data_IF_044937778136
#
_entry.id   IF_044937778136
#
_cell.length_a   1.000
_cell.length_b   1.000
_cell.length_c   1.000
_cell.angle_alpha   90.00
_cell.angle_beta   90.00
_cell.angle_gamma   90.00
#
_symmetry.space_group_name_H-M   'P 1'
#
loop_
_entity.id
_entity.type
_entity.pdbx_description
1 polymer ?
#
# COMPACT_ATOMS: atom_id res chain seq x y z
N UNK A 1 28.33 -17.77 5.00
CA UNK A 1 26.97 -17.60 5.28
C UNK A 1 27.19 -16.06 5.22
N UNK A 2 26.39 -15.06 4.43
CA UNK A 2 26.52 -13.43 4.70
C UNK A 2 25.12 -13.16 5.17
N UNK A 3 25.10 -12.69 6.19
CA UNK A 3 23.76 -12.00 7.02
C UNK A 3 23.82 -11.01 5.80
N UNK A 4 22.76 -10.89 5.15
CA UNK A 4 22.40 -9.73 4.54
C UNK A 4 21.96 -8.76 5.89
N UNK A 5 22.85 -8.26 6.07
CA UNK A 5 22.33 -6.74 7.19
C UNK A 5 21.16 -5.75 6.48
N UNK A 6 19.82 -5.53 7.13
CA UNK A 6 19.17 -4.88 6.74
C UNK A 6 19.24 -3.53 7.57
N UNK A 7 19.97 -2.77 6.61
CA UNK A 7 20.96 -0.99 6.88
C UNK A 7 19.45 -0.38 7.79
N UNK A 8 19.60 -0.19 9.21
CA UNK A 8 18.83 0.23 9.74
C UNK A 8 18.13 -0.88 10.65
N UNK A 9 18.36 -0.94 11.59
CA UNK A 9 17.81 -2.13 12.63
C UNK A 9 16.55 -1.72 12.81
N UNK A 10 15.16 -1.83 11.90
CA UNK A 10 13.76 -1.81 12.79
C UNK A 10 13.48 -2.47 14.15
N UNK A 11 13.99 -1.50 14.61
CA UNK A 11 13.32 -1.67 16.33
C UNK A 11 12.11 -1.73 16.68
N UNK A 12 11.57 -2.80 17.49
CA UNK A 12 10.56 -3.45 17.80
C UNK A 12 9.72 -2.30 18.09
N UNK A 13 10.56 -1.13 19.40
CA UNK A 13 9.48 -0.21 19.96
C UNK A 13 9.17 0.37 18.73
N UNK A 14 9.49 1.04 17.57
CA UNK A 14 9.05 1.65 16.39
C UNK A 14 7.60 1.41 15.76
N UNK A 15 7.51 0.01 16.10
CA UNK A 15 6.13 -0.33 15.37
C UNK A 15 4.97 -0.07 16.34
N UNK A 16 4.97 0.32 17.52
CA UNK A 16 4.59 0.72 18.19
C UNK A 16 3.66 2.24 18.19
N UNK A 17 4.90 3.06 18.15
CA UNK A 17 4.51 4.17 17.49
C UNK A 17 4.50 4.52 15.90
N UNK A 18 4.28 3.65 15.65
CA UNK A 18 3.28 3.41 14.21
C UNK A 18 1.91 3.26 14.17
N UNK A 19 1.34 2.94 15.20
CA UNK A 19 -0.22 2.53 15.30
C UNK A 19 -0.88 3.81 14.93
N UNK A 20 -1.64 3.82 14.00
CA UNK A 20 -2.55 5.12 13.41
C UNK A 20 -3.84 4.88 13.91
N UNK A 21 -4.50 3.43 14.32
CA UNK A 21 -5.53 3.61 14.91
C UNK A 21 -5.72 2.24 15.37
N UNK A 22 -6.65 2.49 16.88
CA UNK A 22 -6.75 0.55 17.64
C UNK A 22 -8.40 1.54 18.00
N UNK A 23 -8.32 0.26 17.96
CA UNK A 23 -10.22 -0.19 19.26
C UNK A 23 -9.93 -1.85 19.73
N UNK A 24 -11.28 -2.22 19.81
CA UNK A 24 -11.30 -3.30 20.94
C UNK A 24 -11.06 -4.67 19.26
N UNK A 25 -11.79 -4.38 18.20
CA UNK A 25 -11.84 -5.54 16.96
C UNK A 25 -10.67 -5.27 16.07
N UNK A 26 -9.95 -3.87 15.76
CA UNK A 26 -9.22 -3.91 14.55
C UNK A 26 -7.86 -2.71 15.02
N UNK A 27 -7.12 -3.08 14.24
CA UNK A 27 -5.50 -2.08 14.45
C UNK A 27 -5.41 -1.66 13.20
N UNK A 28 -4.83 -0.58 12.90
CA UNK A 28 -4.50 0.29 12.04
C UNK A 28 -2.90 0.63 12.12
N UNK A 29 -1.55 0.16 11.54
CA UNK A 29 -0.41 1.03 11.38
C UNK A 29 0.05 1.20 10.58
N UNK A 30 1.06 2.12 10.21
CA UNK A 30 1.96 2.68 9.36
C UNK A 30 3.00 1.40 9.15
N UNK A 31 2.90 0.58 7.94
CA UNK A 31 3.63 -0.04 7.77
C UNK A 31 4.97 0.64 6.83
N UNK A 32 6.01 0.23 7.22
CA UNK A 32 7.15 1.01 6.81
C UNK A 32 8.10 0.20 5.46
N UNK A 33 8.26 0.72 4.56
CA UNK A 33 8.81 0.41 3.28
C UNK A 33 10.02 -0.66 3.45
N UNK A 34 10.55 -1.85 2.84
CA UNK A 34 11.51 -2.63 2.91
C UNK A 34 11.44 -3.86 3.81
N UNK A 35 10.58 -4.04 4.58
CA UNK A 35 9.24 -4.94 5.45
C UNK A 35 8.95 -5.87 5.04
N UNK A 36 8.19 -6.97 4.45
CA UNK A 36 7.82 -8.16 4.16
C UNK A 36 6.29 -8.07 5.31
N UNK A 37 5.59 -8.50 4.79
CA UNK A 37 4.31 -8.44 6.19
C UNK A 37 4.55 -9.96 6.69
N UNK A 38 4.84 -11.04 5.98
CA UNK A 38 4.36 -12.57 6.36
C UNK A 38 6.24 -13.15 5.83
N UNK A 39 5.93 -14.12 6.07
CA UNK A 39 7.71 -14.95 5.98
C UNK A 39 6.92 -15.82 4.68
N UNK A 40 8.35 -15.49 4.04
CA UNK A 40 8.19 -16.13 2.48
C UNK A 40 8.98 -17.23 2.30
N UNK A 41 8.76 -17.96 1.34
CA UNK A 41 9.87 -19.75 1.25
C UNK A 41 11.44 -19.51 1.71
N UNK A 42 11.66 -18.19 1.29
CA UNK A 42 13.19 -17.95 1.75
C UNK A 42 13.23 -17.26 3.61
N UNK A 43 12.43 -17.41 4.27
CA UNK A 43 12.51 -17.19 5.14
C UNK A 43 12.96 -15.42 5.68
N UNK A 44 13.69 -15.39 6.88
CA UNK A 44 13.97 -13.45 7.14
C UNK A 44 12.48 -12.79 7.58
N UNK A 45 13.56 -11.69 8.40
CA UNK A 45 12.63 -11.07 9.28
C UNK A 45 11.49 -10.70 9.04
N UNK A 46 10.15 -10.32 9.27
CA UNK A 46 8.95 -9.82 8.38
C UNK A 46 8.07 -9.27 9.95
N UNK A 47 7.36 -8.49 9.30
CA UNK A 47 6.23 -7.83 10.43
C UNK A 47 5.67 -8.49 11.32
N UNK A 48 5.36 -9.80 10.93
CA UNK A 48 4.84 -10.62 11.89
C UNK A 48 5.74 -10.79 13.40
N UNK A 49 6.84 -11.18 13.13
CA UNK A 49 7.45 -11.42 14.09
C UNK A 49 7.54 -10.57 15.53
N UNK A 50 6.68 -9.08 15.02
CA UNK A 50 6.90 -7.75 15.76
C UNK A 50 5.08 -8.02 16.68
N UNK A 51 4.30 -8.60 16.07
CA UNK A 51 3.00 -8.32 16.22
C UNK A 51 2.46 -8.64 17.77
N UNK A 52 3.54 -10.25 18.51
CA UNK A 52 3.20 -9.67 20.20
C UNK A 52 3.23 -8.69 20.73
N UNK A 53 4.15 -7.57 20.15
CA UNK A 53 4.09 -6.19 20.79
C UNK A 53 2.32 -5.51 20.40
N UNK A 54 2.45 -5.66 19.82
CA UNK A 54 0.45 -4.87 20.00
C UNK A 54 -0.47 -5.54 20.06
N UNK A 55 -0.43 -6.69 21.27
CA UNK A 55 -1.01 -7.55 22.04
C UNK A 55 -2.38 -5.59 22.51
N UNK A 56 -1.64 -5.08 23.45
CA UNK A 56 -2.22 -4.39 24.16
C UNK A 56 -3.07 -4.39 24.74
N UNK A 57 -2.77 -5.71 25.73
CA UNK A 57 -3.59 -5.92 26.86
C UNK A 57 -4.76 -7.72 26.56
N UNK A 58 -4.29 -7.87 25.20
CA UNK A 58 -5.48 -8.78 24.35
C UNK A 58 -4.79 -10.05 24.73
N UNK A 59 -4.58 -11.60 25.29
CA UNK A 59 -4.15 -12.93 24.90
C UNK A 59 -3.67 -13.38 23.75
N UNK A 60 -3.67 -12.89 22.67
CA UNK A 60 -3.11 -13.21 21.80
C UNK A 60 -2.72 -11.79 20.41
N UNK A 61 -1.85 -11.91 19.66
CA UNK A 61 -1.31 -10.78 18.76
C UNK A 61 -2.42 -10.58 17.75
N UNK A 62 -2.35 -9.49 17.24
CA UNK A 62 -3.00 -9.16 16.36
C UNK A 62 -2.69 -10.18 14.92
N UNK A 63 -3.59 -10.27 13.85
CA UNK A 63 -3.07 -11.28 12.78
C UNK A 63 -3.54 -10.20 11.44
N UNK A 64 -2.92 -10.13 10.61
CA UNK A 64 -3.25 -9.82 9.31
C UNK A 64 -4.43 -9.57 8.68
N UNK A 65 -5.32 -8.88 8.24
CA UNK A 65 -6.75 -8.58 7.62
C UNK A 65 -6.11 -8.33 5.94
N UNK A 66 -5.29 -8.11 5.33
CA UNK A 66 -4.71 -8.03 4.52
C UNK A 66 -3.40 -8.37 4.25
N UNK A 67 -2.77 -7.51 3.10
CA UNK A 67 -1.66 -7.56 2.75
C UNK A 67 -1.08 -6.44 2.21
N UNK A 68 -0.12 -5.81 2.18
CA UNK A 68 1.06 -4.89 1.34
C UNK A 68 2.13 -5.78 0.52
N UNK A 69 3.06 -4.99 -0.62
CA UNK A 69 4.27 -5.19 -1.01
C UNK A 69 5.26 -4.91 0.47
N UNK A 70 6.69 -6.22 -0.01
CA UNK A 70 7.52 -5.76 0.71
C UNK A 70 8.02 -3.86 1.06
N UNK A 71 7.97 -3.28 -0.38
CA UNK A 71 8.63 -2.24 -0.55
C UNK A 71 7.09 -0.95 -0.56
N UNK A 72 6.20 -1.22 -0.60
CA UNK A 72 4.91 -0.71 -0.13
C UNK A 72 5.06 0.12 1.42
N UNK A 73 4.55 1.23 1.55
CA UNK A 73 4.43 1.93 3.09
C UNK A 73 2.91 2.01 3.25
N UNK A 74 2.75 2.10 4.58
CA UNK A 74 1.37 3.15 4.45
C UNK A 74 0.53 2.36 5.55
N UNK A 75 -0.96 2.32 5.32
CA UNK A 75 -1.98 1.74 5.78
C UNK A 75 -2.18 0.25 6.06
N UNK A 76 -2.05 -0.56 7.16
CA UNK A 76 -1.75 -2.02 6.85
C UNK A 76 -2.84 -2.38 8.14
N UNK A 77 -3.89 -3.17 7.73
CA UNK A 77 -4.72 -3.35 8.28
C UNK A 77 -4.80 -4.76 9.48
N UNK A 78 -4.93 -4.94 11.09
CA UNK A 78 -4.84 -5.81 11.51
C UNK A 78 -6.33 -6.51 12.48
N UNK A 79 -6.45 -7.45 12.17
CA UNK A 79 -7.43 -7.96 13.13
C UNK A 79 -7.19 -8.34 14.51
N UNK A 80 -7.29 -7.89 15.29
CA UNK A 80 -7.32 -8.48 17.15
C UNK A 80 -7.90 -9.30 17.56
N UNK A 81 -8.90 -10.47 16.79
CA UNK A 81 -9.13 -11.82 17.39
C UNK A 81 -9.79 -12.07 16.07
N UNK A 82 -10.01 -13.66 15.95
CA UNK A 82 -10.96 -14.28 15.14
C UNK A 82 -11.96 -13.78 14.18
N UNK A 83 -13.23 -13.25 15.36
CA UNK A 83 -13.94 -12.48 15.15
C UNK A 83 -13.77 -11.55 13.77
N UNK A 84 -13.11 -10.39 14.48
CA UNK A 84 -12.72 -9.49 13.62
C UNK A 84 -12.22 -9.73 12.06
N UNK A 85 -11.22 -10.95 12.34
CA UNK A 85 -10.78 -11.36 11.23
C UNK A 85 -11.59 -11.48 9.69
N UNK A 86 -12.09 -12.33 10.33
CA UNK A 86 -13.55 -13.22 9.27
C UNK A 86 -14.14 -11.91 9.21
N UNK A 87 -14.61 -11.17 9.64
CA UNK A 87 -15.25 -9.77 9.02
C UNK A 87 -14.31 -9.09 8.46
N UNK A 88 -13.40 -8.45 8.19
CA UNK A 88 -12.13 -7.88 7.88
C UNK A 88 -12.18 -8.59 6.55
N UNK A 89 -12.01 -10.13 5.95
CA UNK A 89 -11.80 -10.70 5.40
C UNK A 89 -12.78 -10.39 4.29
N UNK A 90 -14.07 -10.73 5.08
CA UNK A 90 -15.52 -10.64 4.27
C UNK A 90 -15.46 -9.36 3.56
N UNK A 91 -15.00 -7.87 4.28
CA UNK A 91 -15.51 -6.80 3.79
C UNK A 91 -14.11 -6.69 2.90
N UNK A 92 -12.74 -6.86 2.84
CA UNK A 92 -12.01 -6.84 1.37
C UNK A 92 -12.62 -7.71 0.40
N UNK A 93 -13.02 -9.40 0.61
CA UNK A 93 -13.11 -9.86 -0.72
C UNK A 93 -14.53 -9.38 -1.14
N UNK A 94 -15.78 -8.44 -0.72
CA UNK A 94 -16.50 -8.02 -1.11
C UNK A 94 -16.10 -6.61 -1.94
N UNK A 95 -15.20 -6.50 -1.74
CA UNK A 95 -14.53 -5.13 -2.36
C UNK A 95 -14.88 -3.48 -1.62
N UNK A 96 -15.58 -4.17 0.00
CA UNK A 96 -16.23 -2.79 0.91
C UNK A 96 -15.27 -1.85 1.50
N UNK A 97 -14.16 -2.41 1.32
CA UNK A 97 -12.38 -1.59 1.66
C UNK A 97 -12.30 -0.33 0.80
N UNK A 98 -12.11 0.92 0.95
CA UNK A 98 -11.96 1.85 0.10
C UNK A 98 -10.71 1.79 0.29
N UNK A 99 -9.84 1.88 -0.29
CA UNK A 99 -8.44 1.79 -1.03
C UNK A 99 -7.66 3.27 -1.39
N UNK A 100 -6.96 3.98 -0.55
CA UNK A 100 -6.35 5.26 -1.46
C UNK A 100 -4.62 5.00 -1.05
N UNK A 101 -4.21 5.17 -2.31
CA UNK A 101 -2.49 4.90 -2.51
C UNK A 101 -2.25 6.26 -3.58
N UNK A 102 -1.15 6.82 -3.25
CA UNK A 102 -0.24 7.65 -3.37
C UNK A 102 0.89 7.47 -4.43
N UNK A 103 1.31 7.22 -5.33
CA UNK A 103 2.54 7.16 -6.24
C UNK A 103 3.38 8.51 -6.73
N UNK A 104 4.31 8.72 -6.73
CA UNK A 104 5.25 9.17 -7.74
C UNK A 104 5.67 8.10 -8.75
N UNK A 105 5.18 8.32 -10.28
CA UNK A 105 5.48 7.87 -11.36
C UNK A 105 6.36 8.38 -11.94
N UNK A 106 7.36 8.05 -12.99
CA UNK A 106 8.12 8.38 -14.10
C UNK A 106 7.30 8.66 -15.61
N UNK A 107 7.13 9.77 -16.29
CA UNK A 107 6.15 10.49 -17.37
C UNK A 107 5.04 10.65 -17.02
N UNK A 108 4.00 11.74 -17.58
CA UNK A 108 2.89 11.87 -17.44
C UNK A 108 1.63 11.30 -18.16
N UNK A 109 1.04 10.54 -17.49
CA UNK A 109 -0.47 10.09 -18.05
C UNK A 109 -1.02 11.01 -19.27
N UNK A 110 -1.62 10.81 -20.18
CA UNK A 110 -2.16 11.42 -21.64
C UNK A 110 -3.32 11.98 -20.41
N UNK A 111 -4.52 11.43 -19.80
CA UNK A 111 -5.68 11.95 -19.44
C UNK A 111 -5.02 12.06 -17.57
N UNK A 112 -5.92 13.30 -17.07
CA UNK A 112 -5.99 13.73 -15.27
C UNK A 112 -6.59 12.66 -15.01
N UNK A 113 -7.29 11.83 -14.80
CA UNK A 113 -8.02 11.03 -14.46
C UNK A 113 -8.54 9.59 -15.52
N UNK A 114 -8.81 8.45 -15.04
CA UNK A 114 -9.19 7.31 -15.87
C UNK A 114 -9.33 6.06 -14.98
N UNK A 115 -9.72 4.89 -15.41
CA UNK A 115 -9.95 3.76 -15.47
C UNK A 115 -8.56 2.87 -15.84
N UNK A 116 -7.89 2.26 -15.52
CA UNK A 116 -7.11 1.25 -15.53
C UNK A 116 -7.73 -0.40 -15.24
N UNK A 117 -8.26 -1.15 -15.94
CA UNK A 117 -8.74 -2.60 -16.18
C UNK A 117 -7.75 -3.36 -17.07
N UNK A 118 -7.76 -4.51 -16.54
CA UNK A 118 -6.78 -5.45 -17.14
C UNK A 118 -6.87 -6.81 -16.31
N UNK A 119 -6.58 -7.99 -17.24
CA UNK A 119 -6.16 -9.26 -16.48
C UNK A 119 -4.71 -9.27 -15.92
N UNK A 120 -4.53 -9.68 -15.29
CA UNK A 120 -3.24 -9.80 -14.51
C UNK A 120 -3.12 -11.26 -13.75
N UNK A 121 -1.34 -11.61 -14.55
CA UNK A 121 -0.64 -13.17 -14.57
C UNK A 121 0.51 -13.56 -13.86
N UNK A 122 0.69 -14.30 -12.95
CA UNK A 122 2.10 -14.35 -12.44
C UNK A 122 3.11 -14.75 -13.79
N UNK A 123 3.98 -14.54 -14.29
CA UNK A 123 4.70 -14.92 -15.01
C UNK A 123 6.52 -15.24 -14.17
N UNK A 124 6.34 -16.49 -14.83
CA UNK A 124 8.09 -17.24 -14.18
C UNK A 124 8.88 -16.54 -15.10
N UNK A 125 9.98 -15.80 -14.51
CA UNK A 125 11.17 -15.87 -15.29
C UNK A 125 12.86 -16.41 -15.24
N UNK A 126 12.39 -17.45 -14.59
CA UNK A 126 13.39 -18.99 -14.49
C UNK A 126 14.17 -18.57 -13.47
N UNK A 127 15.53 -18.58 -13.48
CA UNK A 127 16.15 -18.17 -11.94
C UNK A 127 16.01 -16.93 -11.56
N UNK A 128 15.93 -16.04 -12.19
CA UNK A 128 15.87 -14.47 -12.02
C UNK A 128 14.23 -14.39 -10.89
N UNK A 129 13.41 -15.36 -11.19
CA UNK A 129 12.25 -15.47 -9.88
C UNK A 129 10.91 -15.31 -10.91
N UNK A 130 9.92 -14.27 -10.55
CA UNK A 130 8.78 -13.87 -11.41
C UNK A 130 8.00 -12.34 -11.37
N UNK A 131 7.43 -11.77 -12.07
CA UNK A 131 7.15 -11.03 -11.81
C UNK A 131 5.15 -10.67 -12.30
N UNK A 132 4.04 -10.18 -12.39
CA UNK A 132 3.17 -9.81 -12.77
C UNK A 132 3.33 -9.15 -13.68
N UNK A 133 2.84 -9.66 -15.38
CA UNK A 133 2.33 -8.97 -15.89
C UNK A 133 0.73 -8.91 -16.40
N UNK A 134 0.45 -8.14 -17.78
CA UNK A 134 -1.01 -7.80 -17.68
C UNK A 134 -0.78 -8.86 -19.11
N UNK A 135 -2.48 -9.57 -19.24
CA UNK A 135 -2.42 -10.71 -19.56
C UNK A 135 -4.40 -10.96 -19.56
N UNK A 136 -5.10 -10.72 -20.85
CA UNK A 136 -6.46 -10.81 -21.27
C UNK A 136 -6.57 -12.08 -19.98
N UNK A 137 -5.84 -13.12 -19.88
CA UNK A 137 -6.33 -14.47 -19.48
C UNK A 137 -6.25 -14.51 -17.82
N UNK A 138 -5.73 -13.39 -17.48
CA UNK A 138 -5.44 -13.05 -16.27
C UNK A 138 -6.24 -12.67 -15.36
N UNK A 139 -5.90 -12.67 -13.73
CA UNK A 139 -7.05 -12.27 -12.90
C UNK A 139 -7.39 -10.85 -13.23
N UNK A 140 -8.75 -10.58 -13.02
CA UNK A 140 -9.21 -9.45 -13.15
C UNK A 140 -8.66 -8.54 -12.44
N UNK A 141 -8.18 -7.23 -12.74
CA UNK A 141 -7.67 -5.96 -11.96
C UNK A 141 -8.41 -4.36 -12.54
N UNK A 142 -8.67 -3.79 -11.34
CA UNK A 142 -9.62 -2.20 -11.95
C UNK A 142 -8.33 -1.38 -11.13
N UNK A 143 -8.10 -0.16 -10.98
CA UNK A 143 -7.43 0.87 -10.66
C UNK A 143 -8.26 1.78 -11.43
N UNK A 144 -8.51 2.90 -10.28
CA UNK A 144 -9.39 4.08 -10.86
C UNK A 144 -8.23 5.05 -10.62
N UNK A 145 -7.85 6.54 -11.08
CA UNK A 145 -6.50 7.37 -11.02
C UNK A 145 -7.14 8.54 -10.94
N UNK A 146 -6.14 9.58 -10.19
CA UNK A 146 -6.24 10.96 -10.73
C UNK A 146 -4.81 11.78 -10.51
N UNK A 147 -4.66 12.42 -11.40
CA UNK A 147 -3.23 12.83 -11.16
C UNK A 147 -3.24 14.33 -10.56
N UNK A 148 -2.64 14.24 -9.49
CA UNK A 148 -2.49 14.88 -8.30
C UNK A 148 -1.96 16.54 -8.88
N UNK A 149 -0.77 16.60 -9.20
CA UNK A 149 -0.15 17.24 -9.97
C UNK A 149 1.42 16.60 -11.36
N UNK A 150 1.65 16.94 -11.71
CA UNK A 150 2.82 17.02 -12.68
C UNK A 150 3.79 18.14 -12.88
N UNK A 151 5.14 17.53 -12.99
CA UNK A 151 6.67 18.72 -13.06
C UNK A 151 7.22 17.63 -13.31
N UNK A 152 8.55 18.59 -14.14
CA UNK A 152 9.56 17.73 -14.77
C UNK A 152 9.60 16.47 -14.82
N UNK A 153 8.71 15.92 -15.90
CA UNK A 153 8.27 14.65 -16.38
C UNK A 153 8.08 13.46 -15.50
N UNK A 154 7.80 14.25 -14.37
CA UNK A 154 7.06 13.23 -13.11
C UNK A 154 5.72 13.33 -13.10
N UNK A 155 4.37 12.69 -12.01
CA UNK A 155 3.38 12.60 -11.91
C UNK A 155 3.27 12.35 -10.55
N UNK A 156 2.36 12.86 -9.63
CA UNK A 156 2.19 12.39 -8.78
C UNK A 156 0.84 11.91 -9.05
N UNK A 157 0.53 10.31 -8.52
CA UNK A 157 -0.87 10.30 -8.50
C UNK A 157 -1.66 9.57 -8.01
N UNK A 158 -3.01 9.82 -7.37
CA UNK A 158 -4.00 9.19 -6.06
C UNK A 158 -4.49 7.96 -7.32
N UNK A 159 -4.49 6.81 -6.72
CA UNK A 159 -5.19 5.38 -7.34
C UNK A 159 -5.90 4.72 -6.12
N UNK A 160 -6.93 4.25 -6.38
CA UNK A 160 -7.86 3.71 -5.70
C UNK A 160 -8.26 2.49 -6.46
N UNK A 161 -7.54 1.41 -6.23
CA UNK A 161 -7.42 -0.05 -6.47
C UNK A 161 -9.17 -0.61 -6.05
N UNK A 162 -9.99 -1.19 -7.32
CA UNK A 162 -11.33 -1.83 -6.64
C UNK A 162 -10.95 -3.27 -6.85
N UNK A 163 -9.89 -3.97 -6.86
CA UNK A 163 -9.77 -4.81 -6.61
C UNK A 163 -7.98 -5.14 -6.00
N UNK A 164 -7.29 -6.43 -5.62
CA UNK A 164 -6.62 -6.30 -5.08
C UNK A 164 -5.24 -7.05 -5.28
N UNK A 165 -5.14 -7.65 -6.39
CA UNK A 165 -3.95 -8.53 -7.24
C UNK A 165 -2.68 -8.21 -7.00
N UNK A 166 -1.53 -8.93 -6.74
CA UNK A 166 0.23 -8.75 -6.07
C UNK A 166 -0.05 -8.13 -7.65
N UNK A 167 1.04 -7.01 -6.75
CA UNK A 167 2.13 -5.65 -7.05
C UNK A 167 0.38 -4.71 -8.11
N UNK A 168 -0.84 -4.86 -8.18
CA UNK A 168 -1.45 -4.39 -8.86
C UNK A 168 -1.24 -3.10 -9.64
N UNK A 169 -0.94 -2.37 -8.54
CA UNK A 169 -0.69 -0.90 -9.24
C UNK A 169 0.57 -0.28 -9.18
N UNK A 170 1.49 -0.95 -9.32
CA UNK A 170 2.52 -1.07 -10.30
C UNK A 170 2.61 -1.75 -11.02
N UNK A 171 2.22 -2.76 -11.78
CA UNK A 171 1.50 -3.19 -12.85
C UNK A 171 0.96 -2.51 -13.96
N UNK A 172 -0.32 -1.52 -13.29
CA UNK A 172 -0.83 -0.56 -14.01
C UNK A 172 -0.53 0.67 -13.92
N UNK A 173 0.48 1.41 -13.38
CA UNK A 173 1.22 2.32 -13.34
C UNK A 173 2.21 2.44 -14.90
N UNK A 174 2.97 0.73 -14.59
CA UNK A 174 3.89 0.54 -15.79
C UNK A 174 2.56 0.63 -17.37
N UNK A 175 1.78 -0.10 -17.05
CA UNK A 175 0.83 -0.13 -18.56
C UNK A 175 0.41 0.84 -19.11
N UNK A 176 0.21 2.23 -18.17
CA UNK A 176 -0.25 3.50 -18.51
C UNK A 176 0.98 4.09 -19.09
N UNK A 177 2.04 3.70 -19.46
CA UNK A 177 3.73 3.93 -19.69
C UNK A 177 4.13 5.21 -18.49
N UNK A 178 3.42 5.15 -17.32
CA UNK A 178 3.91 5.72 -16.61
C UNK A 178 4.10 4.67 -14.99
N UNK A 179 5.53 4.36 -15.09
CA UNK A 179 6.10 3.26 -14.14
C UNK A 179 6.44 4.07 -12.75
N UNK A 180 5.98 3.14 -11.59
CA UNK A 180 6.38 4.20 -9.83
C UNK A 180 7.78 4.20 -10.38
N UNK A 181 8.33 5.21 -9.17
CA UNK A 181 10.00 5.69 -9.05
C UNK A 181 9.99 4.96 -8.08
N UNK A 182 11.53 4.24 -8.24
CA UNK A 182 11.84 3.00 -7.32
C UNK A 182 11.41 1.79 -7.39
N UNK A 183 10.92 1.33 -9.19
CA UNK A 183 10.27 0.24 -9.17
C UNK A 183 10.94 -0.55 -10.30
N UNK A 184 12.36 -0.62 -10.59
CA UNK A 184 12.99 -1.59 -11.80
C UNK A 184 12.58 -2.53 -11.79
N UNK A 185 11.43 -3.52 -11.27
CA UNK A 185 10.89 -4.69 -11.88
C UNK A 185 9.73 -4.17 -12.84
N UNK A 186 9.16 -2.73 -12.91
CA UNK A 186 8.22 -2.78 -13.84
C UNK A 186 8.43 -1.23 -14.59
N UNK A 187 9.98 -0.79 -14.76
CA UNK A 187 10.49 -0.18 -15.47
C UNK A 187 10.54 1.42 -15.21
N UNK A 188 10.64 1.46 -13.59
CA UNK A 188 10.83 2.50 -13.04
C UNK A 188 12.42 2.82 -12.86
N UNK A 189 12.10 4.29 -12.65
CA UNK A 189 13.97 4.70 -12.63
C UNK A 189 14.11 3.96 -11.19
N UNK A 190 15.58 3.08 -11.40
CA UNK A 190 16.10 2.74 -10.53
C UNK A 190 17.13 3.35 -9.26
N UNK A 191 17.29 3.35 -7.60
CA UNK A 191 18.36 4.01 -7.39
C UNK A 191 17.41 5.14 -5.82
N UNK A 192 16.28 4.68 -5.95
CA UNK A 192 15.44 5.01 -4.93
C UNK A 192 14.47 3.99 -4.78
N UNK A 193 14.26 4.64 -3.02
CA UNK A 193 13.15 3.29 -2.66
C UNK A 193 11.67 3.37 -3.50
N UNK A 194 11.20 2.54 -3.42
CA UNK A 194 9.33 3.05 -4.19
C UNK A 194 8.49 3.73 -3.46
N UNK A 195 8.53 4.22 -4.50
CA UNK A 195 7.31 5.78 -4.20
C UNK A 195 5.95 5.14 -4.40
N UNK A 196 5.61 4.39 -3.55
CA UNK A 196 4.16 3.75 -3.52
C UNK A 196 3.60 3.49 -2.07
N UNK A 197 3.01 4.29 -1.72
CA UNK A 197 2.25 5.05 -0.72
C UNK A 197 0.66 4.54 -0.68
N UNK A 198 0.32 3.25 0.46
CA UNK A 198 -0.68 2.84 0.86
C UNK A 198 -1.37 4.05 1.92
N UNK A 199 -2.18 5.01 1.40
CA UNK A 199 -2.17 6.58 1.67
C UNK A 199 -3.29 6.82 2.75
N UNK A 200 -4.40 5.78 2.33
CA UNK A 200 -5.62 5.95 3.24
C UNK A 200 -6.07 4.35 2.99
N UNK A 201 -7.20 4.35 3.94
CA UNK A 201 -8.30 2.92 4.00
C UNK A 201 -9.76 3.25 5.14
N UNK A 202 -10.63 3.16 3.91
CA UNK A 202 -11.68 3.26 4.91
C UNK A 202 -12.53 1.97 5.03
N UNK A 203 -12.50 1.64 6.19
CA UNK A 203 -13.43 0.18 6.59
C UNK A 203 -14.38 0.59 7.38
N UNK A 204 -15.95 -0.04 6.74
CA UNK A 204 -17.12 0.01 7.10
C UNK A 204 -17.52 -1.42 8.10
N UNK A 205 -16.91 -1.47 9.45
CA UNK A 205 -16.52 -2.56 9.93
C UNK A 205 -17.89 -2.51 11.16
N UNK A 206 -18.35 -1.30 11.50
CA UNK A 206 -19.67 -1.56 12.18
C UNK A 206 -20.72 -0.88 12.02
N UNK A 207 -21.43 -1.72 11.34
CA UNK A 207 -23.43 -1.17 11.11
C UNK A 207 -23.75 -0.15 11.40
N UNK A 208 -23.28 0.28 12.82
CA UNK A 208 -24.21 1.26 13.49
C UNK A 208 -23.29 2.31 13.94
N UNK A 209 -22.10 2.31 13.17
CA UNK A 209 -21.14 3.40 12.94
C UNK A 209 -20.78 4.21 12.41
N UNK A 210 -19.94 5.43 11.79
CA UNK A 210 -19.69 5.64 10.59
C UNK A 210 -18.34 5.08 10.51
N UNK A 211 -17.74 4.67 9.21
CA UNK A 211 -16.23 3.94 8.90
C UNK A 211 -15.49 4.51 9.60
N UNK A 212 -14.36 3.37 9.97
CA UNK A 212 -13.10 3.78 9.97
C UNK A 212 -12.36 4.52 8.90
N UNK A 213 -11.76 5.94 9.05
CA UNK A 213 -11.47 6.22 8.02
C UNK A 213 -9.69 6.17 9.09
N UNK A 214 -8.93 6.47 8.15
CA UNK A 214 -7.22 5.85 8.41
C UNK A 214 -6.74 6.74 7.37
N UNK A 215 -5.33 7.91 7.96
CA UNK A 215 -4.93 8.20 6.83
C UNK A 215 -3.10 8.27 7.44
N UNK A 216 -2.36 7.30 6.88
CA UNK A 216 -0.84 7.11 6.73
C UNK A 216 -0.06 8.71 6.49
N UNK A 217 0.87 8.97 7.34
CA UNK A 217 2.09 9.46 7.25
C UNK A 217 2.87 9.88 5.84
N UNK A 218 3.11 10.52 4.67
CA UNK A 218 3.81 10.62 3.71
C UNK A 218 5.33 10.45 4.54
N UNK A 219 5.84 8.69 4.17
CA UNK A 219 6.97 8.66 4.17
C UNK A 219 8.52 9.67 3.73
N UNK A 220 9.49 9.66 4.51
CA UNK A 220 10.48 10.65 4.22
C UNK A 220 10.92 10.55 2.87
N UNK A 221 11.30 9.58 2.56
CA UNK A 221 11.76 9.04 0.98
C UNK A 221 10.81 9.58 -0.06
N UNK A 222 9.90 9.94 0.32
CA UNK A 222 8.50 10.78 -0.76
C UNK A 222 8.62 12.08 -0.90
N UNK A 223 8.44 12.67 0.93
CA UNK A 223 8.04 13.88 1.03
C UNK A 223 9.18 14.98 0.29
N UNK A 224 10.32 14.76 -0.34
CA UNK A 224 10.78 15.73 -0.87
C UNK A 224 10.31 16.43 -2.49
N UNK A 225 10.28 14.95 -2.93
CA UNK A 225 9.82 15.17 -4.47
C UNK A 225 8.17 15.79 -4.27
N UNK A 226 6.86 14.61 -3.43
CA UNK A 226 5.93 15.16 -3.39
C UNK A 226 5.58 16.89 -2.98
N UNK A 227 6.71 17.83 -1.92
CA UNK A 227 6.48 18.83 -1.89
C UNK A 227 7.18 19.57 -3.11
N UNK A 228 8.09 19.11 -4.02
CA UNK A 228 8.37 19.51 -5.25
C UNK A 228 6.82 20.05 -6.18
N UNK A 229 6.38 18.99 -6.01
CA UNK A 229 4.63 18.77 -6.79
C UNK A 229 3.58 19.57 -6.16
N UNK A 230 3.96 20.58 -5.21
CA UNK A 230 2.97 21.02 -4.55
C UNK A 230 1.86 20.11 -3.22
N UNK A 231 2.72 19.03 -2.85
CA UNK A 231 2.65 19.05 -1.29
C UNK A 231 2.91 19.38 -0.45
N UNK A 232 1.94 20.37 0.83
CA UNK A 232 2.09 20.94 1.65
C UNK A 232 1.76 20.08 2.65
N UNK A 233 3.32 19.59 3.42
CA UNK A 233 2.92 18.58 4.73
C UNK A 233 1.87 19.06 6.04
N UNK A 234 1.52 20.83 5.94
CA UNK A 234 0.89 21.22 7.15
C UNK A 234 -0.80 21.27 6.60
N UNK A 235 -1.06 21.02 5.03
CA UNK A 235 -2.37 21.36 4.96
C UNK A 235 -2.64 19.55 4.40
N UNK A 236 -1.86 19.02 4.18
CA UNK A 236 -2.29 17.58 3.65
C UNK A 236 -2.46 16.54 4.78
N UNK A 237 -2.09 17.29 5.87
CA UNK A 237 -2.81 16.31 7.47
C UNK A 237 -4.00 16.92 7.49
N UNK A 238 -4.52 18.18 7.54
CA UNK A 238 -5.89 18.13 8.05
C UNK A 238 -6.91 18.27 6.86
N UNK A 239 -6.41 17.67 5.79
CA UNK A 239 -7.97 17.93 4.87
C UNK A 239 -7.86 16.91 3.78
N UNK A 240 -8.13 15.72 4.08
CA UNK A 240 -8.43 14.70 3.41
C UNK A 240 -10.10 13.81 3.80
N UNK A 241 -10.98 14.96 3.32
CA UNK A 241 -12.09 14.60 3.18
C UNK A 241 -12.44 13.90 2.03
N UNK A 242 -13.13 13.02 1.60
CA UNK A 242 -13.23 11.79 0.43
C UNK A 242 -14.10 12.63 -0.07
N UNK A 243 -13.17 13.21 -1.31
CA UNK A 243 -13.92 14.05 -2.53
C UNK A 243 -13.86 12.86 -3.40
N UNK A 244 -15.01 12.51 -4.48
CA UNK A 244 -15.78 11.10 -5.12
C UNK A 244 -15.04 11.77 -6.54
N UNK A 245 -14.23 10.40 -6.75
CA UNK A 245 -13.82 10.87 -8.09
C UNK A 245 -15.39 10.61 -9.09
N UNK A 246 -15.49 11.19 -9.97
CA UNK A 246 -16.82 11.19 -10.61
C UNK A 246 -16.78 9.76 -12.02
N UNK A 247 -17.58 8.88 -11.79
CA UNK A 247 -18.01 7.88 -12.00
C UNK A 247 -17.84 7.56 -13.71
#
# INVERSE_FOLDING_TARGET
>A
MTVRTFSGAFEAAQLIERVLYRDGLVLVIDKPAGIPVHGGPGGGPHLEHWFPLLRFGLPHPPALAHRLDRDTSGCLVLGRHPKSLRRLGALFAEGRVEKTYWALVAGMPREKSGRIETGLIKQSRGTTGWRMVVDPAGQHAVTDYRVLATKDGRSWLELRPRTGRTHQIRVHCAALGCPVVGDPAYGGPAGAPLHLLARGIVLPLYPSKPPIAVTAPVPQHMLAALERLGYDPVIGEAGTSAEAIPA
#
